data_IF_150034230683
#
_entry.id   IF_150034230683
#
_cell.length_a   1.000
_cell.length_b   1.000
_cell.length_c   1.000
_cell.angle_alpha   90.00
_cell.angle_beta   90.00
_cell.angle_gamma   90.00
#
_symmetry.space_group_name_H-M   'P 1'
#
loop_
_entity.id
_entity.type
_entity.pdbx_description
1 polymer ?
#
# COMPACT_ATOMS: atom_id res chain seq x y z
N UNK A 1 -78.24 -136.82 -173.83
CA UNK A 1 -79.58 -136.16 -174.16
C UNK A 1 -79.32 -135.09 -172.81
N UNK A 2 -78.67 -134.12 -173.00
CA UNK A 2 -79.17 -132.16 -173.52
C UNK A 2 -79.81 -131.52 -172.22
N UNK A 3 -79.64 -131.90 -171.00
CA UNK A 3 -79.70 -130.89 -169.72
C UNK A 3 -79.25 -130.79 -168.97
N UNK A 4 -77.97 -131.59 -168.87
CA UNK A 4 -76.88 -131.14 -167.95
C UNK A 4 -75.78 -130.07 -168.53
N UNK A 5 -75.47 -130.50 -169.42
CA UNK A 5 -74.68 -129.59 -170.43
C UNK A 5 -74.89 -127.88 -170.62
N UNK A 6 -76.42 -127.81 -170.48
CA UNK A 6 -76.87 -126.41 -170.07
C UNK A 6 -76.75 -125.55 -168.99
N UNK A 7 -76.64 -126.85 -167.62
CA UNK A 7 -76.86 -125.97 -166.32
C UNK A 7 -75.31 -125.75 -165.96
N UNK A 8 -74.05 -126.16 -166.64
CA UNK A 8 -72.25 -126.29 -166.40
C UNK A 8 -72.40 -124.65 -167.19
N UNK A 9 -72.37 -124.44 -168.37
CA UNK A 9 -72.78 -123.27 -168.85
C UNK A 9 -73.07 -122.47 -168.00
N UNK A 10 -73.90 -121.67 -167.52
CA UNK A 10 -74.38 -121.16 -166.43
C UNK A 10 -74.08 -120.68 -165.68
N UNK A 11 -73.46 -121.62 -164.98
CA UNK A 11 -72.87 -121.42 -163.44
C UNK A 11 -71.32 -121.48 -163.60
N UNK A 12 -70.94 -121.28 -164.74
CA UNK A 12 -69.12 -120.59 -164.98
C UNK A 12 -69.52 -118.96 -165.18
N UNK A 13 -70.62 -118.89 -166.13
CA UNK A 13 -70.99 -117.11 -166.76
C UNK A 13 -71.37 -116.57 -164.97
N UNK A 14 -72.07 -117.14 -164.40
CA UNK A 14 -72.47 -116.53 -162.92
C UNK A 14 -71.75 -116.33 -161.86
N UNK A 15 -70.59 -117.34 -161.58
CA UNK A 15 -69.34 -117.03 -160.87
C UNK A 15 -68.36 -115.97 -161.74
N UNK A 16 -67.96 -115.76 -163.02
CA UNK A 16 -67.27 -115.06 -163.41
C UNK A 16 -68.04 -113.07 -162.69
N UNK A 17 -69.20 -113.35 -162.81
CA UNK A 17 -69.90 -111.77 -162.66
C UNK A 17 -69.99 -111.59 -161.26
N UNK A 18 -70.09 -112.74 -160.48
CA UNK A 18 -69.92 -112.50 -159.11
C UNK A 18 -68.23 -111.76 -158.16
N UNK A 19 -67.22 -113.07 -158.96
CA UNK A 19 -65.89 -112.08 -158.97
C UNK A 19 -66.04 -110.94 -159.00
N UNK A 20 -66.09 -110.27 -160.22
CA UNK A 20 -65.93 -109.34 -160.53
C UNK A 20 -66.45 -107.77 -159.99
N UNK A 21 -68.09 -108.73 -159.10
CA UNK A 21 -68.48 -107.22 -158.58
C UNK A 21 -67.97 -107.74 -156.86
N UNK A 22 -67.24 -108.43 -156.81
CA UNK A 22 -66.58 -108.59 -155.52
C UNK A 22 -65.12 -107.94 -155.39
N UNK A 23 -64.69 -107.60 -156.65
CA UNK A 23 -63.32 -106.85 -156.75
C UNK A 23 -63.69 -105.54 -157.01
N UNK A 24 -64.81 -104.98 -157.25
CA UNK A 24 -65.38 -103.75 -157.10
C UNK A 24 -65.71 -102.79 -156.10
N UNK A 25 -66.06 -104.32 -155.33
CA UNK A 25 -66.71 -103.82 -153.85
C UNK A 25 -65.20 -102.93 -152.68
N UNK A 26 -64.48 -104.74 -153.26
CA UNK A 26 -62.99 -104.42 -152.46
C UNK A 26 -61.98 -102.96 -153.47
N UNK A 27 -62.19 -102.75 -154.41
CA UNK A 27 -61.81 -101.56 -155.02
C UNK A 27 -61.93 -100.46 -154.24
N UNK A 28 -63.76 -100.03 -153.93
CA UNK A 28 -64.46 -99.36 -153.60
C UNK A 28 -64.11 -99.23 -151.47
N UNK A 29 -64.40 -100.49 -151.32
CA UNK A 29 -63.73 -100.64 -149.61
C UNK A 29 -62.13 -99.90 -149.20
N UNK A 30 -61.92 -100.27 -150.26
CA UNK A 30 -60.04 -100.12 -150.27
C UNK A 30 -59.80 -98.61 -150.74
N UNK A 31 -60.63 -97.79 -151.16
CA UNK A 31 -60.40 -96.85 -151.72
C UNK A 31 -61.06 -95.34 -150.73
N UNK A 32 -62.22 -96.41 -149.55
CA UNK A 32 -62.43 -95.64 -148.87
C UNK A 32 -61.73 -95.75 -147.41
N UNK A 33 -61.10 -97.20 -147.28
CA UNK A 33 -59.99 -97.28 -146.42
C UNK A 33 -58.88 -96.26 -146.58
N UNK A 34 -58.63 -95.55 -147.93
CA UNK A 34 -57.25 -94.96 -148.12
C UNK A 34 -57.76 -93.49 -147.96
N UNK A 35 -58.89 -93.20 -148.53
CA UNK A 35 -59.52 -91.83 -147.93
C UNK A 35 -60.11 -91.37 -146.35
N UNK A 36 -60.81 -92.59 -146.02
CA UNK A 36 -60.21 -92.34 -144.45
C UNK A 36 -58.83 -92.40 -143.31
N UNK A 37 -57.98 -92.74 -144.18
CA UNK A 37 -56.68 -92.79 -143.73
C UNK A 37 -55.73 -91.52 -144.08
N UNK A 38 -56.12 -91.01 -145.03
CA UNK A 38 -55.98 -89.43 -145.36
C UNK A 38 -56.29 -88.76 -144.91
N UNK A 39 -58.12 -88.78 -144.32
CA UNK A 39 -58.76 -87.78 -143.34
C UNK A 39 -58.35 -87.95 -141.95
N UNK A 40 -57.93 -89.38 -141.57
CA UNK A 40 -57.31 -89.15 -140.18
C UNK A 40 -56.08 -88.24 -140.22
N UNK A 41 -54.80 -88.54 -141.33
CA UNK A 41 -53.89 -87.74 -140.94
C UNK A 41 -53.79 -86.67 -140.76
N UNK A 42 -55.06 -86.07 -141.96
CA UNK A 42 -55.03 -84.63 -141.87
C UNK A 42 -55.58 -83.82 -140.49
N UNK A 43 -56.65 -84.96 -140.17
CA UNK A 43 -57.11 -84.37 -138.81
C UNK A 43 -56.10 -84.60 -137.28
N UNK A 44 -55.12 -85.60 -138.03
CA UNK A 44 -54.29 -85.67 -136.58
C UNK A 44 -52.82 -84.41 -136.96
N UNK A 45 -52.69 -84.27 -138.05
CA UNK A 45 -52.16 -82.73 -138.35
C UNK A 45 -52.58 -81.54 -137.63
N UNK A 46 -54.02 -81.59 -137.91
CA UNK A 46 -54.85 -80.34 -137.41
C UNK A 46 -54.56 -80.27 -136.20
N UNK A 47 -55.08 -81.47 -135.61
CA UNK A 47 -54.93 -81.50 -133.76
C UNK A 47 -53.31 -81.36 -133.70
N UNK A 48 -52.60 -81.63 -133.63
CA UNK A 48 -50.87 -81.46 -133.54
C UNK A 48 -50.43 -79.65 -134.30
N UNK A 49 -50.86 -79.28 -135.12
CA UNK A 49 -51.10 -78.07 -134.98
C UNK A 49 -51.55 -76.95 -134.48
N UNK A 50 -53.09 -77.46 -134.03
CA UNK A 50 -53.44 -76.75 -132.99
C UNK A 50 -53.11 -77.04 -131.50
N UNK A 51 -52.50 -77.92 -131.15
CA UNK A 51 -51.96 -77.99 -130.32
C UNK A 51 -50.44 -77.08 -129.93
N UNK A 52 -49.67 -77.39 -130.67
CA UNK A 52 -48.64 -76.39 -130.96
C UNK A 52 -49.64 -74.59 -130.81
N UNK A 53 -50.27 -74.27 -131.63
CA UNK A 53 -50.89 -73.27 -131.79
C UNK A 53 -50.67 -72.83 -130.22
N UNK A 54 -52.20 -73.54 -129.80
CA UNK A 54 -52.18 -73.90 -128.28
C UNK A 54 -51.20 -73.59 -127.01
N UNK A 55 -49.41 -73.72 -126.93
CA UNK A 55 -48.85 -74.32 -127.02
C UNK A 55 -48.08 -73.13 -126.31
N UNK A 56 -47.99 -72.57 -128.03
CA UNK A 56 -47.24 -70.46 -128.34
C UNK A 56 -48.26 -69.99 -127.91
N UNK A 57 -49.73 -70.21 -127.89
CA UNK A 57 -50.20 -69.09 -127.68
C UNK A 57 -50.38 -68.95 -125.88
N UNK A 58 -50.31 -69.78 -125.90
CA UNK A 58 -50.49 -70.03 -123.82
C UNK A 58 -48.77 -69.48 -123.74
N UNK A 59 -47.87 -70.03 -124.05
CA UNK A 59 -46.49 -69.41 -123.61
C UNK A 59 -46.02 -68.10 -124.28
N UNK A 60 -46.78 -67.65 -125.19
CA UNK A 60 -46.72 -66.34 -125.93
C UNK A 60 -47.61 -65.33 -124.90
N UNK A 61 -48.61 -66.02 -124.17
CA UNK A 61 -49.21 -65.29 -122.97
C UNK A 61 -48.73 -64.92 -121.85
N UNK A 62 -48.48 -66.07 -121.55
CA UNK A 62 -47.14 -65.65 -120.44
C UNK A 62 -45.93 -64.86 -120.65
N UNK A 63 -45.36 -64.95 -121.64
CA UNK A 63 -44.26 -64.02 -121.90
C UNK A 63 -44.64 -62.45 -121.71
N UNK A 64 -46.19 -62.24 -122.33
CA UNK A 64 -46.46 -61.02 -122.65
C UNK A 64 -46.89 -60.82 -120.63
N UNK A 65 -47.81 -61.56 -119.99
CA UNK A 65 -48.30 -61.62 -118.85
C UNK A 65 -46.84 -61.10 -117.80
N UNK A 66 -45.71 -61.79 -117.96
CA UNK A 66 -44.12 -61.51 -116.87
C UNK A 66 -43.78 -60.33 -117.62
N UNK A 67 -43.81 -60.02 -118.80
CA UNK A 67 -43.32 -58.76 -119.42
C UNK A 67 -43.92 -57.40 -119.24
N UNK A 68 -45.18 -57.40 -118.72
CA UNK A 68 -45.96 -56.68 -118.25
C UNK A 68 -46.11 -56.37 -117.01
N UNK A 69 -45.75 -57.66 -116.08
CA UNK A 69 -45.60 -57.23 -114.33
C UNK A 69 -44.09 -56.93 -114.34
N UNK A 70 -43.06 -57.47 -115.16
CA UNK A 70 -41.81 -56.23 -115.09
C UNK A 70 -41.79 -54.91 -115.32
N UNK A 71 -42.43 -54.57 -116.26
CA UNK A 71 -42.61 -53.00 -116.46
C UNK A 71 -42.87 -52.84 -115.50
N UNK A 72 -44.26 -53.07 -114.61
CA UNK A 72 -44.82 -52.70 -113.69
C UNK A 72 -43.97 -52.49 -112.54
N UNK A 73 -43.31 -53.90 -112.09
CA UNK A 73 -42.33 -53.52 -111.59
C UNK A 73 -41.14 -52.78 -111.33
N UNK A 74 -40.30 -52.38 -112.47
CA UNK A 74 -39.23 -50.93 -113.75
C UNK A 74 -39.91 -49.90 -113.10
N UNK A 75 -41.00 -49.89 -113.41
CA UNK A 75 -42.06 -48.40 -113.38
C UNK A 75 -41.86 -48.17 -111.07
N UNK A 76 -42.18 -49.20 -110.47
CA UNK A 76 -42.75 -49.04 -109.28
C UNK A 76 -41.07 -48.77 -108.52
N UNK A 77 -40.04 -49.25 -109.12
CA UNK A 77 -38.64 -49.38 -108.75
C UNK A 77 -37.94 -47.99 -108.76
N UNK A 78 -38.24 -47.80 -110.05
CA UNK A 78 -38.31 -46.42 -110.80
C UNK A 78 -38.30 -44.98 -110.09
N UNK A 79 -39.53 -45.09 -109.02
CA UNK A 79 -40.55 -44.24 -107.90
C UNK A 79 -39.85 -44.61 -107.05
N UNK A 80 -39.82 -45.56 -106.31
CA UNK A 80 -39.03 -45.57 -105.31
C UNK A 80 -37.61 -45.27 -104.76
N UNK A 81 -36.78 -45.37 -106.06
CA UNK A 81 -35.53 -45.09 -106.41
C UNK A 81 -35.30 -43.23 -106.58
N UNK A 82 -36.55 -42.72 -107.04
CA UNK A 82 -36.72 -41.33 -107.09
C UNK A 82 -36.76 -41.03 -105.92
N UNK A 83 -38.09 -41.71 -105.25
CA UNK A 83 -38.23 -41.14 -104.13
C UNK A 83 -37.47 -40.91 -103.08
N UNK A 84 -36.92 -42.18 -102.49
CA UNK A 84 -35.02 -42.49 -102.11
C UNK A 84 -34.23 -41.46 -102.38
N UNK A 85 -33.97 -40.77 -103.15
CA UNK A 85 -33.10 -39.91 -103.43
C UNK A 85 -33.53 -38.23 -102.82
N UNK A 86 -35.00 -38.46 -102.89
CA UNK A 86 -35.52 -36.54 -102.61
C UNK A 86 -35.19 -36.79 -101.05
N UNK A 87 -35.51 -38.15 -100.62
CA UNK A 87 -35.66 -38.16 -99.04
C UNK A 87 -34.03 -37.99 -98.22
N UNK A 88 -33.19 -38.88 -99.59
CA UNK A 88 -32.08 -38.65 -99.00
C UNK A 88 -31.31 -37.06 -99.18
N UNK A 89 -31.79 -36.38 -100.48
CA UNK A 89 -31.54 -35.01 -100.52
C UNK A 89 -32.20 -34.10 -99.00
N UNK A 90 -33.35 -34.74 -99.08
CA UNK A 90 -33.50 -33.60 -97.84
C UNK A 90 -32.90 -33.95 -96.05
N UNK A 91 -32.51 -35.16 -95.90
CA UNK A 91 -31.64 -35.85 -94.96
C UNK A 91 -30.37 -34.75 -94.66
N UNK A 92 -29.68 -34.96 -96.08
CA UNK A 92 -28.31 -34.43 -96.31
C UNK A 92 -28.26 -32.65 -96.09
N UNK A 93 -29.54 -31.88 -96.13
CA UNK A 93 -29.93 -30.43 -96.36
C UNK A 93 -30.33 -30.38 -94.78
N UNK A 94 -30.73 -31.41 -93.97
CA UNK A 94 -30.99 -31.17 -92.33
C UNK A 94 -29.96 -31.52 -92.47
N UNK A 95 -29.38 -31.98 -92.03
CA UNK A 95 -27.68 -32.45 -91.53
C UNK A 95 -27.32 -31.56 -91.73
N UNK A 96 -26.59 -30.33 -92.63
CA UNK A 96 -26.13 -29.40 -92.64
C UNK A 96 -26.96 -28.41 -91.86
N UNK A 97 -27.75 -28.05 -91.90
CA UNK A 97 -28.20 -27.27 -90.88
C UNK A 97 -27.94 -27.25 -89.14
N UNK A 98 -28.32 -28.73 -89.00
CA UNK A 98 -28.39 -29.19 -87.79
C UNK A 98 -26.61 -29.09 -87.64
N UNK A 99 -25.61 -28.94 -88.30
CA UNK A 99 -23.98 -28.88 -88.24
C UNK A 99 -24.00 -27.69 -87.85
N UNK A 100 -24.47 -26.62 -88.91
CA UNK A 100 -24.43 -25.27 -88.51
C UNK A 100 -24.74 -25.04 -87.31
N UNK A 101 -26.45 -25.08 -86.53
CA UNK A 101 -26.73 -24.39 -85.56
C UNK A 101 -25.36 -25.13 -84.39
N UNK A 102 -25.14 -26.61 -84.54
CA UNK A 102 -23.99 -27.49 -83.78
C UNK A 102 -22.88 -25.98 -83.58
N UNK A 103 -22.12 -25.34 -84.58
CA UNK A 103 -21.03 -25.11 -84.57
C UNK A 103 -21.44 -23.76 -83.72
N UNK A 104 -22.72 -22.69 -84.15
CA UNK A 104 -22.76 -21.64 -83.59
C UNK A 104 -23.06 -22.12 -82.38
N UNK A 105 -23.65 -22.77 -81.41
CA UNK A 105 -24.00 -23.53 -80.52
C UNK A 105 -22.46 -23.44 -79.46
N UNK A 106 -21.86 -24.16 -79.77
CA UNK A 106 -20.53 -24.79 -79.54
C UNK A 106 -19.73 -23.13 -79.40
N UNK A 107 -19.58 -22.53 -80.34
CA UNK A 107 -19.19 -20.98 -80.27
C UNK A 107 -19.69 -20.26 -78.86
N UNK A 108 -20.93 -20.12 -79.28
CA UNK A 108 -21.58 -19.55 -78.03
C UNK A 108 -21.09 -20.32 -76.73
N UNK A 109 -21.01 -21.60 -76.36
CA UNK A 109 -20.74 -22.10 -75.26
C UNK A 109 -19.65 -21.88 -74.50
N UNK A 110 -18.40 -22.30 -75.94
CA UNK A 110 -16.95 -21.28 -75.51
C UNK A 110 -16.75 -20.47 -75.20
N UNK A 111 -17.77 -18.86 -75.47
CA UNK A 111 -17.84 -17.81 -75.01
C UNK A 111 -18.37 -17.61 -73.82
N UNK A 112 -19.35 -18.55 -73.19
CA UNK A 112 -20.01 -18.56 -72.06
C UNK A 112 -18.89 -18.69 -71.13
N UNK A 113 -18.45 -20.23 -71.07
CA UNK A 113 -17.00 -20.62 -70.05
C UNK A 113 -16.36 -19.17 -70.26
N UNK A 114 -15.86 -19.34 -70.69
CA UNK A 114 -14.71 -17.85 -70.94
C UNK A 114 -15.25 -16.41 -69.75
N UNK A 115 -16.52 -16.08 -70.23
CA UNK A 115 -17.00 -15.15 -69.18
C UNK A 115 -17.37 -15.83 -68.03
N UNK A 116 -17.91 -16.92 -67.95
CA UNK A 116 -18.29 -17.53 -66.53
C UNK A 116 -16.92 -17.45 -65.76
N UNK A 117 -16.10 -17.82 -66.31
CA UNK A 117 -14.38 -17.86 -65.85
C UNK A 117 -13.87 -16.44 -65.35
N UNK A 118 -14.24 -15.71 -65.87
CA UNK A 118 -14.02 -13.92 -65.60
C UNK A 118 -14.51 -13.47 -64.75
N UNK A 119 -15.92 -13.40 -64.72
CA UNK A 119 -17.20 -13.36 -63.80
C UNK A 119 -16.24 -14.04 -62.49
N UNK A 120 -16.09 -15.37 -62.19
CA UNK A 120 -15.43 -16.05 -61.08
C UNK A 120 -14.48 -15.60 -60.52
N UNK A 121 -13.06 -15.09 -61.35
CA UNK A 121 -12.04 -14.74 -61.72
C UNK A 121 -12.63 -13.25 -59.99
N UNK A 122 -13.32 -12.60 -60.84
CA UNK A 122 -13.71 -10.83 -60.38
C UNK A 122 -14.40 -10.91 -59.29
N UNK A 123 -14.81 -11.80 -59.15
CA UNK A 123 -15.57 -12.16 -57.69
C UNK A 123 -14.96 -12.65 -56.79
N UNK A 124 -13.96 -13.80 -56.77
CA UNK A 124 -12.82 -13.76 -55.97
C UNK A 124 -11.84 -12.68 -55.87
N UNK A 125 -11.43 -12.18 -56.39
CA UNK A 125 -10.70 -10.59 -55.59
C UNK A 125 -11.48 -9.68 -55.22
N UNK A 126 -12.77 -9.46 -55.52
CA UNK A 126 -14.28 -8.75 -55.02
C UNK A 126 -14.07 -9.25 -53.67
N UNK A 127 -14.00 -10.75 -53.47
CA UNK A 127 -14.60 -11.03 -51.67
C UNK A 127 -13.12 -11.14 -51.54
N UNK A 128 -12.29 -11.29 -51.58
CA UNK A 128 -10.93 -11.15 -51.10
C UNK A 128 -10.37 -9.60 -50.42
N UNK A 129 -10.59 -8.43 -51.43
CA UNK A 129 -10.63 -7.16 -50.55
C UNK A 129 -11.68 -6.83 -50.04
N UNK A 130 -12.81 -7.70 -50.13
CA UNK A 130 -13.95 -7.20 -48.73
C UNK A 130 -13.53 -7.69 -47.35
N UNK A 131 -12.99 -9.13 -47.48
CA UNK A 131 -12.20 -9.79 -46.25
C UNK A 131 -11.27 -8.70 -45.86
N UNK A 132 -10.47 -8.26 -46.32
CA UNK A 132 -9.65 -7.48 -46.42
C UNK A 132 -9.80 -6.40 -45.34
N UNK A 133 -10.74 -5.53 -46.16
CA UNK A 133 -11.29 -4.34 -45.74
C UNK A 133 -12.28 -4.20 -44.14
N UNK A 134 -12.71 -5.69 -43.79
CA UNK A 134 -13.21 -6.04 -42.92
C UNK A 134 -12.39 -6.19 -41.71
N UNK A 135 -11.42 -7.26 -41.98
CA UNK A 135 -10.30 -7.10 -41.23
C UNK A 135 -9.77 -6.18 -40.75
N UNK A 136 -9.09 -4.88 -41.79
CA UNK A 136 -8.66 -3.49 -41.27
C UNK A 136 -9.99 -2.87 -40.16
N UNK A 137 -11.13 -3.11 -40.97
CA UNK A 137 -12.49 -1.82 -40.03
C UNK A 137 -12.28 -2.59 -38.35
N UNK A 138 -12.51 -3.94 -38.02
CA UNK A 138 -12.65 -4.22 -36.97
C UNK A 138 -11.02 -4.07 -36.30
N UNK A 139 -10.25 -3.94 -36.83
CA UNK A 139 -8.89 -3.43 -36.20
C UNK A 139 -8.73 -2.26 -35.38
N UNK A 140 -9.46 -1.39 -36.45
CA UNK A 140 -9.52 0.07 -36.27
C UNK A 140 -10.54 0.56 -35.70
N UNK A 141 -11.84 -0.65 -35.30
CA UNK A 141 -12.94 -0.08 -34.16
C UNK A 141 -12.32 -0.90 -32.62
N UNK A 142 -11.72 -1.80 -32.61
CA UNK A 142 -10.86 -2.39 -31.63
C UNK A 142 -9.71 -1.21 -30.83
N UNK A 143 -9.21 -0.83 -31.96
CA UNK A 143 -8.02 0.44 -31.34
C UNK A 143 -8.95 1.52 -30.76
N UNK A 144 -9.89 2.23 -31.24
CA UNK A 144 -10.90 3.32 -31.11
C UNK A 144 -11.82 2.54 -30.03
N UNK A 145 -12.11 1.35 -29.80
CA UNK A 145 -12.59 1.08 -28.62
C UNK A 145 -11.60 1.34 -27.40
N UNK A 146 -10.38 1.20 -27.31
CA UNK A 146 -9.07 1.43 -26.44
C UNK A 146 -9.05 2.67 -26.29
N UNK A 147 -9.08 3.51 -26.95
CA UNK A 147 -8.80 4.88 -27.16
C UNK A 147 -9.75 5.49 -26.15
N UNK A 148 -11.25 5.31 -26.53
CA UNK A 148 -12.11 5.77 -25.56
C UNK A 148 -12.32 5.62 -24.55
N UNK A 149 -12.41 3.77 -24.16
CA UNK A 149 -11.65 3.46 -22.79
C UNK A 149 -11.00 4.29 -21.78
N UNK A 150 -9.58 4.29 -22.55
CA UNK A 150 -8.25 5.32 -21.95
C UNK A 150 -8.74 6.63 -21.65
N UNK A 151 -9.87 7.28 -22.37
CA UNK A 151 -10.37 8.52 -22.55
C UNK A 151 -11.40 8.82 -21.39
N UNK A 152 -12.60 7.55 -21.33
CA UNK A 152 -13.04 7.75 -19.77
C UNK A 152 -12.22 7.54 -18.66
N UNK A 153 -11.35 6.85 -18.41
CA UNK A 153 -10.28 6.73 -17.39
C UNK A 153 -9.30 8.12 -17.18
N UNK A 154 -9.24 8.45 -17.79
CA UNK A 154 -8.47 9.89 -17.58
C UNK A 154 -9.28 11.12 -17.84
N UNK A 155 -10.41 10.96 -17.84
CA UNK A 155 -11.58 12.01 -17.72
C UNK A 155 -11.89 11.39 -16.36
N UNK A 156 -12.01 10.47 -15.50
CA UNK A 156 -12.35 10.14 -14.20
C UNK A 156 -11.41 10.26 -13.46
N UNK A 157 -10.00 10.33 -13.84
CA UNK A 157 -8.90 10.95 -13.10
C UNK A 157 -9.28 12.47 -12.92
N UNK A 158 -9.03 13.03 -14.31
CA UNK A 158 -8.88 14.17 -13.75
C UNK A 158 -10.31 15.18 -13.29
N UNK A 159 -11.51 14.43 -12.94
CA UNK A 159 -12.75 14.78 -12.05
C UNK A 159 -12.19 14.20 -10.72
N UNK A 160 -11.98 13.30 -10.18
CA UNK A 160 -11.24 13.00 -8.90
C UNK A 160 -10.29 13.71 -8.44
N UNK A 161 -9.02 14.44 -9.55
CA UNK A 161 -8.07 15.30 -8.89
C UNK A 161 -8.64 16.73 -9.20
N UNK A 162 -9.38 16.76 -9.97
CA UNK A 162 -10.06 18.17 -9.35
C UNK A 162 -10.99 18.41 -8.05
N UNK A 163 -11.82 17.14 -7.97
CA UNK A 163 -12.82 17.60 -6.45
C UNK A 163 -11.33 17.45 -5.65
N UNK A 164 -10.36 16.95 -5.29
CA UNK A 164 -9.75 16.79 -4.13
C UNK A 164 -9.10 17.89 -4.11
N UNK A 165 -8.87 18.94 -5.49
CA UNK A 165 -8.26 19.99 -5.18
C UNK A 165 -9.14 21.22 -4.34
N UNK A 166 -10.81 21.27 -5.25
CA UNK A 166 -11.00 21.91 -4.38
C UNK A 166 -11.38 21.66 -3.10
N UNK A 167 -11.57 20.06 -2.21
CA UNK A 167 -11.13 20.06 -1.28
C UNK A 167 -10.01 20.57 -0.28
N UNK A 168 -9.05 20.26 -1.09
CA UNK A 168 -8.26 21.48 -0.36
C UNK A 168 -7.88 22.91 -0.07
N UNK A 169 -8.57 22.99 -1.20
CA UNK A 169 -8.76 24.81 -1.20
C UNK A 169 -9.53 25.36 -0.05
N UNK A 170 -10.93 24.69 0.16
CA UNK A 170 -12.16 24.64 1.11
C UNK A 170 -11.05 24.51 2.33
N UNK A 171 -9.93 23.98 2.77
CA UNK A 171 -9.35 22.96 3.64
C UNK A 171 -8.55 24.53 3.99
N UNK A 172 -7.77 24.96 3.22
CA UNK A 172 -6.76 26.09 3.16
C UNK A 172 -8.15 26.99 3.65
N UNK A 173 -8.86 27.98 3.14
CA UNK A 173 -9.46 29.05 3.45
C UNK A 173 -9.81 28.53 4.93
N UNK A 174 -10.30 27.70 5.07
CA UNK A 174 -11.14 27.53 6.80
C UNK A 174 -9.82 27.45 7.74
N UNK A 175 -8.67 27.09 7.68
CA UNK A 175 -7.73 26.92 8.04
C UNK A 175 -6.91 28.12 8.14
N UNK A 176 -6.88 29.42 7.21
CA UNK A 176 -6.85 30.43 7.34
C UNK A 176 -7.52 31.54 7.70
N UNK A 177 -8.77 31.40 8.02
CA UNK A 177 -9.89 31.45 8.52
C UNK A 177 -9.99 31.72 10.49
N UNK A 178 -9.35 30.00 11.17
CA UNK A 178 -8.99 29.92 12.13
C UNK A 178 -7.35 30.60 12.59
N UNK A 179 -6.90 30.23 11.68
CA UNK A 179 -5.60 31.26 11.95
C UNK A 179 -5.94 32.68 12.26
N UNK A 180 -6.87 33.49 11.41
CA UNK A 180 -7.00 34.75 11.79
C UNK A 180 -7.51 34.99 12.73
N UNK A 181 -8.79 33.88 13.43
CA UNK A 181 -9.48 33.96 14.27
C UNK A 181 -8.21 33.69 16.06
N UNK A 182 -7.40 33.32 16.06
CA UNK A 182 -6.61 32.59 16.81
C UNK A 182 -5.56 34.06 16.95
N UNK A 183 -4.87 34.66 15.83
CA UNK A 183 -4.44 36.24 16.11
C UNK A 183 -5.36 36.76 16.64
N UNK A 184 -6.34 37.28 16.09
CA UNK A 184 -7.37 38.22 17.13
C UNK A 184 -7.37 38.01 18.00
N UNK A 185 -7.59 36.61 18.26
CA UNK A 185 -7.75 36.30 20.15
C UNK A 185 -6.58 36.75 21.20
N UNK A 186 -5.85 36.40 19.99
CA UNK A 186 -3.96 36.56 21.16
C UNK A 186 -4.00 37.88 21.20
N UNK A 187 -4.00 38.72 20.18
CA UNK A 187 -4.33 40.09 20.32
C UNK A 187 -5.47 40.89 21.45
N UNK A 188 -6.38 39.94 21.16
CA UNK A 188 -7.59 41.03 22.32
C UNK A 188 -7.55 40.05 23.65
N UNK A 189 -6.39 38.69 23.98
CA UNK A 189 -6.49 38.40 25.05
C UNK A 189 -5.07 39.09 26.11
N UNK A 190 -4.93 40.51 25.78
CA UNK A 190 -4.48 41.11 26.58
C UNK A 190 -3.01 40.22 27.36
N UNK A 191 -2.76 39.03 26.29
CA UNK A 191 -1.30 38.36 26.15
C UNK A 191 -0.52 39.47 26.48
N UNK A 192 0.17 40.52 26.21
CA UNK A 192 1.33 40.88 25.95
C UNK A 192 1.18 41.68 27.27
N UNK A 193 0.18 42.00 28.24
CA UNK A 193 0.10 43.02 28.81
C UNK A 193 0.07 42.01 30.16
N UNK A 194 -0.46 40.91 30.03
CA UNK A 194 0.30 40.10 30.68
C UNK A 194 1.35 39.41 31.07
N UNK A 195 2.09 39.27 29.43
CA UNK A 195 3.21 38.94 29.63
C UNK A 195 4.59 40.25 30.39
N UNK A 196 4.07 41.55 30.17
CA UNK A 196 4.54 42.78 30.82
C UNK A 196 4.36 42.57 32.14
N UNK A 197 3.20 42.10 32.80
CA UNK A 197 2.96 42.07 34.53
C UNK A 197 3.34 40.97 34.88
N UNK A 198 4.03 40.05 33.99
CA UNK A 198 4.48 38.82 34.49
C UNK A 198 6.26 39.30 34.68
N UNK A 199 6.73 39.92 34.21
CA UNK A 199 8.03 40.72 33.93
C UNK A 199 8.26 41.51 35.21
N UNK A 200 7.30 42.44 34.98
CA UNK A 200 6.86 43.29 36.38
C UNK A 200 7.28 42.63 37.86
N UNK A 201 6.23 41.66 38.17
CA UNK A 201 6.47 41.35 39.31
C UNK A 201 7.39 39.96 39.51
N UNK A 202 7.99 39.56 38.32
CA UNK A 202 9.69 39.00 38.24
C UNK A 202 10.72 40.01 38.96
N UNK A 203 10.49 41.01 38.20
CA UNK A 203 11.72 42.19 38.85
C UNK A 203 11.93 42.33 40.06
N UNK A 204 10.12 42.89 40.63
CA UNK A 204 9.62 42.85 42.25
C UNK A 204 10.28 41.90 42.98
N UNK A 205 9.98 40.60 42.36
CA UNK A 205 10.14 39.60 43.54
C UNK A 205 11.74 39.61 43.56
N UNK A 206 12.61 39.65 42.47
CA UNK A 206 14.16 39.73 42.44
C UNK A 206 14.63 41.13 43.21
N UNK A 207 13.85 42.00 42.92
CA UNK A 207 14.29 43.48 44.32
C UNK A 207 14.45 42.73 45.77
N UNK A 208 13.03 42.13 45.87
CA UNK A 208 12.29 41.96 47.37
C UNK A 208 13.37 40.88 47.81
N UNK A 209 13.57 39.77 47.13
CA UNK A 209 14.85 38.64 47.65
C UNK A 209 16.13 39.26 47.55
N UNK A 210 16.32 39.85 47.22
CA UNK A 210 17.79 41.07 47.50
C UNK A 210 17.99 41.31 48.46
N UNK A 211 17.20 42.74 48.84
CA UNK A 211 16.34 43.29 50.15
C UNK A 211 16.46 42.32 51.33
N UNK A 212 15.86 41.54 50.77
CA UNK A 212 15.68 40.20 52.37
C UNK A 212 17.09 39.51 52.73
N UNK A 213 17.65 39.03 51.67
CA UNK A 213 19.12 38.67 51.49
C UNK A 213 19.89 39.93 52.03
N UNK A 214 19.87 41.02 51.91
CA UNK A 214 20.61 42.19 52.93
C UNK A 214 20.34 41.89 54.30
N UNK A 215 18.80 42.16 54.60
CA UNK A 215 18.37 42.42 55.42
C UNK A 215 18.81 41.14 56.86
N UNK A 216 18.94 40.02 56.33
CA UNK A 216 19.64 38.52 56.70
C UNK A 216 21.10 38.87 57.20
N UNK A 217 21.98 39.37 56.09
CA UNK A 217 22.94 39.85 56.48
C UNK A 217 23.81 40.51 58.12
N UNK A 218 22.47 41.77 57.68
CA UNK A 218 22.55 42.88 59.02
C UNK A 218 22.05 41.69 60.06
N UNK A 219 20.92 41.63 59.82
CA UNK A 219 20.57 41.15 61.48
C UNK A 219 21.48 39.82 61.59
N UNK A 220 22.50 38.97 61.01
CA UNK A 220 23.54 38.39 61.52
C UNK A 220 24.51 39.13 62.19
N UNK A 221 25.22 40.15 61.49
CA UNK A 221 26.15 41.19 61.98
C UNK A 221 25.74 41.69 63.30
N UNK A 222 24.49 42.44 63.51
CA UNK A 222 23.86 43.04 64.59
C UNK A 222 24.06 41.70 65.99
N UNK A 223 23.06 40.19 65.51
CA UNK A 223 23.70 39.21 66.55
C UNK A 223 24.96 38.82 66.91
N UNK A 224 26.12 39.09 65.92
CA UNK A 224 27.20 38.62 66.52
C UNK A 224 27.88 39.64 67.44
N UNK A 225 27.41 41.26 67.15
CA UNK A 225 27.92 42.24 67.74
C UNK A 225 27.14 42.48 69.18
N UNK A 226 26.39 42.00 68.98
CA UNK A 226 25.43 41.84 70.41
C UNK A 226 26.47 41.02 71.28
N UNK A 227 26.23 39.37 70.44
CA UNK A 227 27.20 38.59 71.37
C UNK A 227 28.47 38.81 72.12
N UNK A 228 29.34 39.79 71.11
CA UNK A 228 30.64 39.91 71.56
C UNK A 228 30.42 40.93 72.15
N UNK A 229 29.63 41.78 72.46
CA UNK A 229 29.53 42.91 73.65
C UNK A 229 28.88 42.07 74.54
N UNK A 230 28.00 41.24 74.80
CA UNK A 230 27.79 40.91 76.16
C UNK A 230 28.54 40.11 76.64
N UNK A 231 29.27 39.05 76.38
CA UNK A 231 30.69 38.63 76.35
C UNK A 231 31.78 39.46 77.25
N UNK A 232 32.23 40.83 76.19
CA UNK A 232 32.85 41.90 77.15
C UNK A 232 32.51 42.63 78.29
N UNK A 233 31.21 42.64 78.06
CA UNK A 233 30.41 42.89 79.42
C UNK A 233 30.16 41.79 80.95
N UNK A 234 30.07 40.68 80.51
CA UNK A 234 30.37 39.51 81.05
C UNK A 234 31.80 39.41 81.94
N UNK A 235 32.52 39.69 81.67
CA UNK A 235 34.14 39.26 81.24
C UNK A 235 34.75 40.50 82.47
N UNK A 236 34.11 41.71 82.36
CA UNK A 236 34.00 42.99 82.91
C UNK A 236 33.37 42.89 84.33
N UNK A 237 32.07 42.59 83.98
CA UNK A 237 31.42 42.03 85.49
C UNK A 237 32.78 41.21 86.58
N UNK A 238 33.01 39.65 86.07
CA UNK A 238 33.43 39.06 86.53
C UNK A 238 34.81 39.57 86.68
N UNK A 239 35.75 40.46 86.20
CA UNK A 239 36.82 40.91 86.84
C UNK A 239 36.34 42.21 88.05
N UNK A 240 35.08 42.62 88.21
CA UNK A 240 34.70 43.28 89.38
C UNK A 240 34.54 42.61 90.26
N UNK A 241 33.74 41.84 89.88
CA UNK A 241 33.38 40.49 91.64
C UNK A 241 34.45 40.32 91.98
N UNK A 242 35.60 39.84 90.93
CA UNK A 242 36.76 38.99 91.36
C UNK A 242 37.88 40.43 92.76
N UNK A 243 37.68 41.57 91.98
CA UNK A 243 38.23 42.35 92.83
C UNK A 243 37.44 43.07 94.16
N UNK A 244 36.12 43.21 94.16
CA UNK A 244 35.00 43.03 95.26
C UNK A 244 35.50 41.93 96.29
N UNK A 245 35.35 40.18 95.80
CA UNK A 245 35.68 39.50 96.73
C UNK A 245 37.28 39.41 96.98
N UNK A 246 38.03 39.87 96.73
CA UNK A 246 39.91 39.83 96.79
C UNK A 246 39.68 41.14 98.10
N UNK A 247 38.74 42.57 97.77
CA UNK A 247 38.74 43.17 99.36
C UNK A 247 38.31 43.18 100.11
N UNK A 248 37.39 42.41 100.27
CA UNK A 248 36.59 41.54 101.70
C UNK A 248 37.16 40.71 101.87
N UNK A 249 37.92 39.76 101.20
CA UNK A 249 38.97 38.88 102.13
C UNK A 249 40.48 39.96 102.42
N UNK A 250 40.68 40.92 102.28
CA UNK A 250 41.61 41.38 102.84
C UNK A 250 40.97 42.59 104.27
N UNK A 251 39.88 42.89 104.08
CA UNK A 251 39.71 42.96 105.62
C UNK A 251 39.22 42.74 106.38
N UNK A 252 38.73 41.18 106.03
CA UNK A 252 38.54 39.91 106.69
C UNK A 252 40.12 39.84 107.25
N UNK A 253 41.26 39.41 106.69
CA UNK A 253 42.34 39.62 107.11
C UNK A 253 43.00 40.28 108.30
N UNK A 254 42.69 41.57 108.16
CA UNK A 254 42.61 42.71 108.82
C UNK A 254 42.11 43.04 110.19
N UNK A 255 41.02 42.46 110.18
CA UNK A 255 40.04 42.40 111.21
C UNK A 255 41.00 41.66 112.10
N UNK A 256 41.18 40.17 111.74
CA UNK A 256 42.09 38.97 112.38
C UNK A 256 43.37 39.47 112.88
N UNK A 257 44.16 40.11 112.37
CA UNK A 257 44.94 40.45 112.24
C UNK A 257 45.62 41.68 114.14
N UNK A 258 44.56 42.23 113.67
CA UNK A 258 44.22 43.20 114.77
C UNK A 258 43.32 42.63 116.12
N UNK A 259 43.76 41.42 116.24
CA UNK A 259 43.36 41.14 117.48
C UNK A 259 42.14 41.09 117.94
N UNK A 260 40.92 41.75 117.18
CA UNK A 260 39.33 42.16 117.63
C UNK A 260 38.76 40.86 117.49
N UNK A 261 39.30 39.99 117.31
CA UNK A 261 38.69 38.43 117.40
C UNK A 261 38.71 37.36 118.72
N UNK A 262 38.91 37.96 119.39
CA UNK A 262 39.56 37.38 120.96
C UNK A 262 38.19 38.35 121.89
N UNK A 263 37.22 37.01 121.97
CA UNK A 263 35.84 37.17 122.54
C UNK A 263 35.60 37.33 123.90
N UNK A 264 37.07 36.75 124.31
CA UNK A 264 37.01 36.91 126.12
C UNK A 264 37.84 38.18 126.70
N UNK A 265 38.53 38.66 125.92
CA UNK A 265 39.63 40.20 126.19
C UNK A 265 38.56 41.02 125.58
N UNK A 266 37.81 40.83 124.66
CA UNK A 266 36.96 42.42 124.31
C UNK A 266 36.11 42.53 125.39
N UNK A 267 35.24 40.92 126.14
CA UNK A 267 34.62 41.58 127.17
C UNK A 267 34.93 41.96 128.46
N UNK A 268 36.64 41.61 128.02
CA UNK A 268 36.94 42.10 129.93
C UNK A 268 37.34 43.61 129.36
N UNK A 269 37.56 44.01 127.92
CA UNK A 269 37.72 45.32 127.71
C UNK A 269 36.22 46.28 128.02
N UNK A 270 35.31 45.24 127.18
CA UNK A 270 34.27 46.08 127.99
C UNK A 270 33.36 46.37 129.25
N UNK A 271 34.05 45.07 129.74
CA UNK A 271 33.41 45.18 131.72
C UNK A 271 33.67 47.04 132.48
N UNK A 272 35.81 46.93 132.01
CA UNK A 272 36.07 48.22 132.30
C UNK A 272 36.31 49.30 131.77
N UNK A 273 35.29 49.93 130.50
CA UNK A 273 35.21 50.49 129.82
C UNK A 273 36.18 50.96 128.95
N UNK A 274 37.18 50.47 128.55
CA UNK A 274 38.18 50.33 127.64
C UNK A 274 38.53 49.61 125.94
N UNK A 275 36.74 49.43 126.21
CA UNK A 275 36.86 48.97 124.43
C UNK A 275 37.04 50.28 123.33
N UNK A 276 36.98 51.26 123.60
CA UNK A 276 36.66 52.44 123.08
C UNK A 276 38.21 52.70 122.74
N UNK A 277 39.44 52.58 123.41
CA UNK A 277 40.55 53.24 123.28
C UNK A 277 40.95 52.17 122.39
N UNK A 278 41.42 53.36 121.76
CA UNK A 278 42.64 53.14 119.99
C UNK A 278 43.58 52.05 120.29
N UNK A 279 43.73 50.98 119.10
CA UNK A 279 44.99 50.42 119.28
C UNK A 279 46.30 50.76 118.64
N UNK A 280 47.49 50.68 118.88
CA UNK A 280 48.32 51.35 118.84
C UNK A 280 48.70 51.46 117.00
N UNK A 281 48.42 50.59 116.57
CA UNK A 281 48.52 49.75 114.81
C UNK A 281 47.45 50.86 114.31
N UNK A 282 46.09 51.42 114.95
CA UNK A 282 45.25 52.01 114.27
C UNK A 282 45.27 53.88 114.57
N UNK A 283 46.70 54.31 115.15
CA UNK A 283 46.96 55.53 115.33
C UNK A 283 47.96 55.31 114.18
N UNK A 284 48.52 54.65 114.02
CA UNK A 284 50.39 55.10 113.03
C UNK A 284 49.73 54.96 111.48
N UNK A 285 49.90 55.97 110.75
CA UNK A 285 50.11 55.86 109.89
C UNK A 285 51.94 55.19 109.18
N UNK A 286 52.24 54.71 108.23
CA UNK A 286 52.96 53.62 107.87
C UNK A 286 53.28 54.03 106.72
N UNK A 287 54.69 54.63 106.34
CA UNK A 287 54.74 54.60 104.50
C UNK A 287 55.08 53.13 104.26
N UNK A 288 54.77 52.23 103.19
CA UNK A 288 54.49 50.99 102.86
C UNK A 288 55.86 50.54 102.69
N UNK A 289 57.35 51.43 102.57
CA UNK A 289 58.59 50.66 102.41
C UNK A 289 58.72 50.77 104.15
N UNK A 290 58.30 51.02 104.89
CA UNK A 290 58.88 50.60 106.47
C UNK A 290 57.25 49.66 107.21
N UNK A 291 56.33 48.92 106.32
CA UNK A 291 55.42 48.63 107.09
C UNK A 291 55.90 47.20 107.62
N UNK A 292 56.99 46.44 107.02
CA UNK A 292 57.37 45.07 107.40
C UNK A 292 58.71 45.27 108.71
N UNK A 293 58.84 46.62 108.89
CA UNK A 293 60.28 46.76 109.89
C UNK A 293 59.36 47.46 110.95
N UNK A 294 58.73 48.08 111.09
CA UNK A 294 57.59 48.68 111.88
C UNK A 294 56.61 47.20 112.56
N UNK A 295 56.66 46.51 111.83
CA UNK A 295 55.14 45.04 112.30
C UNK A 295 56.59 44.03 112.87
N UNK A 296 57.45 44.23 112.37
CA UNK A 296 58.58 43.20 113.08
C UNK A 296 59.02 43.75 114.13
N UNK A 297 59.38 45.16 114.27
CA UNK A 297 59.37 45.95 115.90
C UNK A 297 58.98 45.69 117.03
N UNK A 298 57.55 46.39 117.02
CA UNK A 298 56.57 46.50 117.43
C UNK A 298 55.31 45.01 117.71
N UNK A 299 55.62 44.55 116.80
CA UNK A 299 55.21 42.91 117.13
C UNK A 299 53.92 42.90 117.83
N UNK A 300 53.82 42.08 118.77
CA UNK A 300 52.68 41.81 119.83
C UNK A 300 52.20 43.60 120.54
N UNK A 301 53.01 44.34 120.38
CA UNK A 301 52.71 45.89 121.07
C UNK A 301 52.08 46.79 120.01
N UNK A 302 51.92 46.30 119.03
CA UNK A 302 50.65 47.04 118.10
C UNK A 302 49.47 46.65 118.33
N UNK A 303 49.04 45.92 118.55
CA UNK A 303 47.92 45.48 119.30
C UNK A 303 47.59 46.64 121.25
N UNK A 304 48.44 46.88 121.42
CA UNK A 304 48.63 48.00 122.64
C UNK A 304 47.78 48.86 122.74
N UNK A 305 46.86 48.53 123.77
CA UNK A 305 45.75 49.61 124.21
C UNK A 305 46.38 50.54 124.58
N UNK A 306 46.21 52.19 123.44
CA UNK A 306 46.45 52.99 124.05
C UNK A 306 45.88 54.03 125.31
N UNK A 307 45.82 54.28 126.66
CA UNK A 307 45.44 54.47 127.57
C UNK A 307 46.43 56.23 127.99
N UNK A 308 45.25 57.15 128.57
CA UNK A 308 45.38 58.33 129.04
C UNK A 308 46.01 57.86 130.51
N UNK A 309 46.19 57.36 130.85
CA UNK A 309 46.63 57.10 132.83
C UNK A 309 46.51 55.87 132.65
N UNK A 310 47.84 55.00 133.26
CA UNK A 310 48.18 53.82 133.35
C UNK A 310 47.61 53.52 135.44
N UNK A 311 47.66 54.70 135.82
CA UNK A 311 46.99 54.20 137.23
C UNK A 311 45.75 53.65 137.38
N UNK A 312 45.05 53.97 136.61
CA UNK A 312 43.47 53.30 136.48
C UNK A 312 43.75 52.01 136.13
N UNK A 313 44.80 51.22 135.00
CA UNK A 313 44.65 50.09 134.43
C UNK A 313 45.38 49.06 135.88
N UNK A 314 46.37 49.89 136.75
CA UNK A 314 47.14 49.03 137.78
C UNK A 314 46.24 48.18 139.10
N UNK A 315 45.25 48.84 139.22
CA UNK A 315 44.12 48.62 140.19
C UNK A 315 43.83 47.29 139.64
N UNK A 316 43.30 47.39 137.76
CA UNK A 316 42.35 46.23 137.40
C UNK A 316 43.47 45.04 137.13
N UNK A 317 44.61 45.45 136.87
CA UNK A 317 45.57 43.96 136.34
C UNK A 317 45.18 42.60 137.40
N UNK A 318 44.70 42.66 138.22
CA UNK A 318 44.77 41.65 139.10
C UNK A 318 43.84 40.88 138.35
N UNK A 319 42.80 41.25 137.90
CA UNK A 319 41.79 40.57 137.04
C UNK A 319 41.67 40.16 135.85
N UNK A 320 42.99 40.34 135.52
CA UNK A 320 43.29 40.42 133.49
C UNK A 320 42.91 38.92 133.71
N UNK A 321 42.48 38.29 132.15
CA UNK A 321 42.41 36.51 132.15
C UNK A 321 44.32 36.25 131.60
N UNK A 322 43.95 35.04 131.48
CA UNK A 322 45.30 34.52 131.62
C UNK A 322 45.75 35.12 130.41
N UNK A 323 46.02 36.00 129.36
CA UNK A 323 46.60 36.63 128.22
C UNK A 323 47.39 37.97 128.07
N UNK A 324 48.30 37.90 127.73
CA UNK A 324 49.18 39.40 127.55
C UNK A 324 48.82 40.60 127.18
N UNK A 325 48.01 41.56 127.68
CA UNK A 325 47.82 42.72 126.91
C UNK A 325 49.10 43.76 127.37
N UNK A 326 49.13 43.87 126.28
CA UNK A 326 50.16 45.41 126.62
C UNK A 326 49.17 47.09 126.38
N UNK A 327 49.50 47.60 127.75
CA UNK A 327 48.89 49.16 128.21
C UNK A 327 50.07 49.90 127.62
N UNK A 328 50.09 51.30 127.09
CA UNK A 328 50.44 52.02 126.17
C UNK A 328 49.85 53.39 127.06
N UNK A 329 51.16 54.27 128.29
CA UNK A 329 50.26 55.35 128.85
C UNK A 329 50.96 56.17 128.05
N UNK A 330 49.70 57.60 126.81
CA UNK A 330 49.69 58.00 126.52
C UNK A 330 50.61 59.90 127.34
N UNK A 331 50.43 59.92 128.58
CA UNK A 331 50.26 60.95 129.61
C UNK A 331 51.81 60.62 130.12
N UNK A 332 52.77 60.64 130.05
CA UNK A 332 54.37 61.00 130.13
C UNK A 332 55.15 61.91 129.48
N UNK A 333 55.03 62.11 128.62
CA UNK A 333 55.84 62.60 126.84
C UNK A 333 55.57 63.96 127.10
N UNK A 334 55.81 65.20 128.24
CA UNK A 334 56.42 65.90 128.16
C UNK A 334 57.49 65.90 126.47
N UNK A 335 57.44 66.78 126.09
CA UNK A 335 58.82 66.96 125.15
C UNK A 335 59.95 67.24 125.81
N UNK A 336 60.95 66.77 125.08
CA UNK A 336 62.58 67.07 124.92
C UNK A 336 62.49 67.29 123.88
N UNK A 337 63.56 68.82 123.58
CA UNK A 337 64.28 68.86 122.53
C UNK A 337 66.00 68.40 122.77
N UNK A 338 66.13 67.56 122.15
CA UNK A 338 67.77 67.15 121.78
C UNK A 338 68.06 66.10 121.07
N UNK A 339 68.90 65.92 120.19
CA UNK A 339 69.48 65.46 118.95
C UNK A 339 69.12 64.14 119.06
N UNK A 340 68.76 63.04 118.30
CA UNK A 340 69.15 61.38 118.13
C UNK A 340 70.36 60.85 118.70
N UNK A 341 70.55 60.30 120.13
CA UNK A 341 71.52 59.17 119.71
C UNK A 341 70.92 57.87 119.22
N UNK A 342 71.54 57.50 118.35
CA UNK A 342 71.66 56.23 118.29
C UNK A 342 72.02 54.71 118.97
N UNK A 343 71.21 53.53 118.47
CA UNK A 343 71.61 52.76 119.45
C UNK A 343 72.67 51.77 118.87
N UNK A 344 73.45 52.36 117.98
CA UNK A 344 75.14 52.02 117.73
C UNK A 344 76.26 51.97 118.26
N UNK A 345 76.25 52.28 119.82
CA UNK A 345 77.46 52.65 120.39
C UNK A 345 77.24 52.42 122.00
N UNK A 346 75.78 50.72 122.03
CA UNK A 346 76.07 50.16 123.21
C UNK A 346 75.84 48.89 123.58
N UNK A 347 76.51 48.42 122.58
CA UNK A 347 77.03 47.00 122.10
C UNK A 347 78.45 47.04 121.05
N UNK A 348 80.01 46.79 121.81
CA UNK A 348 80.82 46.33 120.92
C UNK A 348 81.23 45.01 121.23
N UNK A 349 80.64 44.36 120.25
CA UNK A 349 81.67 43.38 119.39
C UNK A 349 81.34 42.90 118.47
#
# INVERSE_FOLDING_TARGET
ETQLQSCDGAFRQHAETDYEQAEILQDRRDQQEILQRELNATQAQFYELGADISRISQTLRHARETQANLNQEELRLIEEQRQAAMDLAADQETLDQIREEQAEIELSLASAIEDEAKCHALRGKADANLRESRIASEELNRELSRYRGQLEIQTARIRQSEQQLRQSEIRIEKLHGEKLEIEKERDASGLAELEALVQELEAERLMVHEQQAQLQVTVEALRQEIKTSTAALNQLLAERHAIEGRIASIETLQHHAMGKDRADLKSWLERHDLKAAPRLAELMEVSPEWETAVETLLGPHLQALCLEDLTKVIEIIKEIPEESIAFLETSGLSSPSKKPHSLSNLVTS
#
